data_IF_705686946513
#
_entry.id   IF_705686946513
#
_cell.length_a   1.000
_cell.length_b   1.000
_cell.length_c   1.000
_cell.angle_alpha   90.00
_cell.angle_beta   90.00
_cell.angle_gamma   90.00
#
_symmetry.space_group_name_H-M   'P 1'
#
loop_
_entity.id
_entity.type
_entity.pdbx_description
1 polymer ?
#
# COMPACT_ATOMS: atom_id res chain seq x y z
N UNK A 1 24.03 25.75 -20.19
CA UNK A 1 23.87 26.18 -18.57
C UNK A 1 25.40 26.13 -18.37
N UNK A 2 25.78 27.28 -18.41
CA UNK A 2 27.10 27.52 -17.32
C UNK A 2 28.24 26.37 -17.02
N UNK A 3 29.24 26.07 -16.12
CA UNK A 3 29.82 25.18 -15.86
C UNK A 3 28.54 24.79 -14.95
N UNK A 4 27.75 24.48 -14.55
CA UNK A 4 26.78 23.88 -13.64
C UNK A 4 26.38 23.14 -14.26
N UNK A 5 26.28 21.46 -13.63
CA UNK A 5 25.16 20.87 -14.40
C UNK A 5 24.01 20.77 -13.78
N UNK A 6 23.43 20.25 -14.89
CA UNK A 6 21.57 20.74 -14.67
C UNK A 6 21.66 19.82 -13.53
N UNK A 7 20.82 20.40 -12.63
CA UNK A 7 20.49 19.82 -11.41
C UNK A 7 18.76 19.68 -11.74
N UNK A 8 18.30 18.12 -12.43
CA UNK A 8 16.90 18.25 -12.53
C UNK A 8 16.28 16.80 -11.52
N UNK A 9 15.47 16.05 -11.20
CA UNK A 9 15.60 14.71 -10.89
C UNK A 9 15.05 13.77 -12.13
N UNK A 10 15.88 12.67 -12.14
CA UNK A 10 15.12 11.59 -12.99
C UNK A 10 14.06 11.24 -12.92
N UNK A 11 13.77 11.05 -11.25
CA UNK A 11 12.46 10.53 -10.82
C UNK A 11 11.92 11.23 -9.34
N UNK A 12 10.84 11.29 -9.23
CA UNK A 12 10.48 11.93 -8.02
C UNK A 12 9.28 11.16 -6.98
N UNK A 13 9.33 10.71 -6.06
CA UNK A 13 8.67 10.61 -4.90
C UNK A 13 8.20 11.52 -3.66
N UNK A 14 6.85 10.97 -3.57
CA UNK A 14 6.09 11.58 -2.55
C UNK A 14 5.57 10.47 -1.71
N UNK A 15 5.17 10.82 -0.24
CA UNK A 15 4.37 10.75 0.69
C UNK A 15 3.02 10.36 0.80
N UNK A 16 2.20 10.33 0.43
CA UNK A 16 0.82 10.36 0.59
C UNK A 16 0.23 9.99 2.31
N UNK A 17 0.00 10.47 2.84
CA UNK A 17 -1.25 9.71 3.80
C UNK A 17 -2.57 10.15 3.15
N UNK A 18 -3.24 8.54 2.82
CA UNK A 18 -3.99 8.84 2.12
C UNK A 18 -5.54 8.64 3.11
N UNK A 19 -6.33 9.23 2.83
CA UNK A 19 -7.76 9.30 2.91
C UNK A 19 -8.59 8.42 2.78
N UNK A 20 -9.45 7.59 3.74
CA UNK A 20 -10.50 6.99 3.05
C UNK A 20 -11.07 7.46 1.97
N UNK A 21 -11.74 6.83 1.02
CA UNK A 21 -12.67 7.18 0.12
C UNK A 21 -11.89 7.57 -1.26
N UNK A 22 -10.94 7.46 -1.04
CA UNK A 22 -10.34 6.94 -2.40
C UNK A 22 -9.66 6.02 -3.15
N UNK A 23 -9.76 5.31 -4.36
CA UNK A 23 -9.07 4.14 -5.03
C UNK A 23 -7.13 4.85 -4.88
N UNK A 24 -6.88 3.49 -4.74
CA UNK A 24 -5.51 3.47 -5.67
C UNK A 24 -5.38 3.08 -6.94
N UNK A 25 -5.28 3.71 -7.83
CA UNK A 25 -5.58 4.35 -9.22
C UNK A 25 -5.42 5.57 -9.80
N UNK A 26 -4.33 5.00 -10.98
CA UNK A 26 -3.94 6.69 -11.56
C UNK A 26 -5.88 7.28 -12.59
N UNK A 27 -6.63 6.25 -12.58
CA UNK A 27 -8.08 6.41 -12.95
C UNK A 27 -8.83 5.56 -12.52
N UNK A 28 -9.97 5.98 -12.51
CA UNK A 28 -11.46 5.38 -11.91
C UNK A 28 -12.69 5.73 -13.07
N UNK A 29 -13.50 5.46 -13.94
CA UNK A 29 -15.16 5.81 -13.92
C UNK A 29 -15.94 6.44 -12.68
N UNK A 30 -15.84 5.79 -11.72
CA UNK A 30 -17.07 5.96 -10.94
C UNK A 30 -15.97 6.47 -9.45
N UNK A 31 -15.32 6.19 -9.18
CA UNK A 31 -14.57 6.63 -7.72
C UNK A 31 -13.56 7.70 -8.15
N UNK A 32 -13.47 8.46 -6.43
CA UNK A 32 -11.87 9.26 -6.71
C UNK A 32 -11.18 8.99 -6.47
N UNK A 33 -9.59 9.13 -7.35
CA UNK A 33 -8.51 8.22 -6.86
C UNK A 33 -7.61 9.31 -6.47
N UNK A 34 -6.39 8.55 -5.82
CA UNK A 34 -5.57 9.35 -4.96
C UNK A 34 -4.41 10.03 -5.75
N UNK A 35 -4.76 10.43 -7.18
CA UNK A 35 -3.86 11.05 -8.11
C UNK A 35 -4.73 12.74 -7.72
N UNK A 36 -6.06 12.46 -7.90
CA UNK A 36 -7.17 13.71 -7.39
C UNK A 36 -6.62 14.34 -6.27
N UNK A 37 -5.61 13.97 -5.44
CA UNK A 37 -5.36 14.58 -3.93
C UNK A 37 -3.70 15.45 -4.60
N UNK A 38 -3.00 15.19 -5.37
CA UNK A 38 -2.18 15.62 -6.15
C UNK A 38 -2.39 17.46 -7.10
N UNK A 39 -3.27 18.17 -6.84
CA UNK A 39 -3.31 19.48 -7.28
C UNK A 39 -2.73 19.89 -7.79
N UNK A 40 -2.33 20.11 -6.44
CA UNK A 40 -1.02 21.20 -6.04
C UNK A 40 0.21 20.85 -6.89
N UNK A 41 0.51 20.20 -6.75
CA UNK A 41 1.31 19.14 -8.31
C UNK A 41 1.24 20.18 -9.86
N UNK A 42 2.02 20.36 -10.37
CA UNK A 42 2.24 20.80 -12.04
C UNK A 42 1.35 19.13 -12.68
N UNK A 43 0.60 19.53 -13.66
CA UNK A 43 -0.41 18.22 -14.50
C UNK A 43 0.50 17.18 -14.90
N UNK A 44 1.89 17.73 -15.58
CA UNK A 44 3.03 17.35 -16.24
C UNK A 44 3.45 16.01 -15.95
N UNK A 45 3.60 16.97 -14.33
CA UNK A 45 4.28 15.93 -13.45
C UNK A 45 3.25 15.23 -13.17
N UNK A 46 2.40 15.11 -12.74
CA UNK A 46 1.04 14.01 -12.19
C UNK A 46 0.70 12.60 -13.05
N UNK A 47 0.89 13.35 -14.41
CA UNK A 47 0.53 12.17 -15.60
C UNK A 47 1.55 11.21 -15.33
N UNK A 48 3.14 11.71 -14.91
CA UNK A 48 4.29 10.62 -15.37
C UNK A 48 3.91 9.77 -13.58
N UNK A 49 2.88 10.24 -12.44
CA UNK A 49 2.99 9.32 -11.23
C UNK A 49 1.91 8.32 -11.22
N UNK A 50 2.71 8.11 -10.44
CA UNK A 50 1.46 5.86 -9.80
C UNK A 50 1.95 6.10 -8.54
N UNK A 51 1.00 5.47 -7.83
CA UNK A 51 0.65 4.94 -6.72
C UNK A 51 1.82 3.41 -6.40
N UNK A 52 2.51 3.47 -5.51
CA UNK A 52 3.26 2.67 -5.21
C UNK A 52 2.38 1.38 -4.56
N UNK A 53 1.66 0.43 -5.12
CA UNK A 53 0.99 -1.01 -4.20
C UNK A 53 -0.13 0.19 -4.93
N UNK A 54 -1.10 -0.56 -3.32
CA UNK A 54 -2.79 -0.34 -3.54
C UNK A 54 -3.20 -0.78 -2.15
N UNK A 55 -3.71 0.53 -1.81
CA UNK A 55 -4.74 0.43 -0.63
C UNK A 55 -6.16 0.47 -0.81
N UNK A 56 -6.92 -0.23 -0.16
CA UNK A 56 -8.36 -0.35 -0.32
C UNK A 56 -9.25 1.27 -0.44
N UNK A 57 -10.37 1.74 -0.76
CA UNK A 57 -10.90 2.28 -0.93
C UNK A 57 -11.11 3.42 0.55
N UNK A 58 -11.29 2.90 1.42
CA UNK A 58 -10.99 2.78 2.60
C UNK A 58 -10.45 2.91 3.88
N UNK A 59 -9.07 2.36 3.08
CA UNK A 59 -8.27 2.21 4.29
C UNK A 59 -6.96 3.28 4.12
N UNK A 60 -7.09 4.24 5.21
CA UNK A 60 -5.98 5.26 5.39
C UNK A 60 -4.68 4.81 5.27
N UNK A 61 -3.62 5.63 5.30
CA UNK A 61 -2.09 5.73 5.71
C UNK A 61 -0.96 5.86 4.38
N UNK A 62 -0.30 5.30 4.94
CA UNK A 62 1.17 5.37 3.97
C UNK A 62 0.96 5.17 2.81
N UNK A 63 1.09 6.04 1.58
CA UNK A 63 1.06 5.54 0.18
C UNK A 63 2.29 6.28 -0.42
N UNK A 64 3.06 5.65 -1.08
CA UNK A 64 3.97 6.12 -2.27
C UNK A 64 3.78 6.03 -3.18
N UNK A 65 4.17 7.45 -4.07
CA UNK A 65 3.73 7.93 -5.47
C UNK A 65 4.75 8.23 -5.86
N UNK A 66 5.52 7.64 -7.45
CA UNK A 66 6.00 8.39 -7.79
C UNK A 66 6.40 7.70 -9.67
N UNK A 67 7.66 8.39 -9.84
CA UNK A 67 7.56 8.16 -11.30
C UNK A 67 8.65 7.07 -11.25
N UNK A 68 9.02 6.25 -10.49
CA UNK A 68 10.12 5.26 -10.68
C UNK A 68 9.48 4.12 -10.31
N UNK A 69 9.42 3.39 -11.33
CA UNK A 69 8.86 1.71 -11.77
C UNK A 69 9.72 0.59 -11.39
N UNK A 70 10.99 1.27 -11.19
CA UNK A 70 12.03 0.00 -11.06
C UNK A 70 11.47 0.05 -9.04
N UNK A 71 11.60 1.43 -8.37
CA UNK A 71 11.49 1.08 -7.35
C UNK A 71 10.10 0.18 -6.96
N UNK A 72 8.87 0.63 -7.77
CA UNK A 72 7.39 0.07 -7.25
C UNK A 72 7.37 -1.19 -7.82
N UNK A 73 8.33 -2.06 -8.76
CA UNK A 73 8.09 -2.95 -8.82
C UNK A 73 9.13 -3.70 -7.38
N UNK A 74 10.29 -3.25 -7.36
CA UNK A 74 10.99 -3.82 -5.87
C UNK A 74 10.17 -3.48 -5.08
N UNK A 75 9.54 -2.81 -4.38
CA UNK A 75 8.49 -2.88 -3.36
C UNK A 75 7.41 -3.88 -3.44
N UNK A 76 6.83 -3.31 -4.06
CA UNK A 76 5.33 -4.23 -4.89
C UNK A 76 5.79 -6.15 -4.89
N UNK A 77 6.53 -6.09 -5.38
CA UNK A 77 7.13 -7.43 -5.64
C UNK A 77 7.14 -9.21 -4.76
N UNK A 78 5.97 -9.68 -5.09
CA UNK A 78 5.66 -10.78 -4.31
C UNK A 78 7.48 -11.70 -3.78
N UNK A 79 8.78 -11.51 -4.84
CA UNK A 79 9.72 -11.73 -4.19
C UNK A 79 11.04 -10.90 -3.42
N UNK A 80 10.37 -10.04 -3.37
CA UNK A 80 11.27 -9.23 -2.40
C UNK A 80 11.12 -8.76 -0.59
N UNK A 81 9.65 -9.50 -0.57
CA UNK A 81 9.95 -9.49 1.00
C UNK A 81 9.76 -8.52 1.90
N UNK A 82 9.10 -6.95 1.09
CA UNK A 82 9.33 -6.59 1.95
C UNK A 82 8.05 -6.27 2.72
N UNK A 83 7.92 -5.86 3.92
CA UNK A 83 6.78 -6.92 4.64
C UNK A 83 5.65 -5.27 4.55
N UNK A 84 4.57 -5.21 5.06
CA UNK A 84 3.59 -4.20 4.96
C UNK A 84 3.28 -4.34 6.61
N UNK A 85 2.84 -3.50 7.36
CA UNK A 85 2.17 -3.42 8.55
C UNK A 85 1.09 -2.44 8.54
N UNK A 86 -0.26 -2.98 9.00
CA UNK A 86 -1.79 -2.40 8.79
C UNK A 86 -1.98 -2.48 10.59
N UNK A 87 -2.82 -1.37 10.58
CA UNK A 87 -3.27 -1.48 12.42
C UNK A 87 -4.74 -1.99 11.71
N UNK A 88 -5.04 -2.59 12.76
CA UNK A 88 -6.85 -3.28 12.16
C UNK A 88 -7.57 -2.96 13.59
N UNK A 89 -8.79 -2.42 13.18
CA UNK A 89 -9.79 -2.21 14.21
C UNK A 89 -10.73 -3.46 13.73
N UNK A 90 -11.58 -4.20 14.95
CA UNK A 90 -12.30 -5.29 14.37
C UNK A 90 -12.96 -5.49 15.39
N UNK A 91 -14.20 -6.36 15.25
CA UNK A 91 -15.74 -6.58 15.86
C UNK A 91 -15.59 -8.41 16.16
N UNK A 92 -15.74 -8.22 17.36
CA UNK A 92 -15.46 -10.20 17.54
C UNK A 92 -14.24 -10.22 18.31
N UNK A 93 -13.65 -11.32 18.36
CA UNK A 93 -12.75 -12.06 19.05
C UNK A 93 -11.67 -12.30 18.55
N UNK A 94 -10.16 -12.13 18.29
CA UNK A 94 -9.32 -12.86 18.22
C UNK A 94 -8.36 -13.58 19.19
N UNK A 95 -8.78 -14.87 19.46
CA UNK A 95 -8.38 -15.97 20.13
C UNK A 95 -6.58 -16.54 19.71
N UNK A 96 -5.95 -17.22 20.32
CA UNK A 96 -4.83 -17.82 20.19
C UNK A 96 -4.94 -18.52 18.49
N UNK A 97 -5.62 -19.02 18.29
CA UNK A 97 -6.08 -20.02 17.38
C UNK A 97 -6.26 -18.89 16.11
N UNK A 98 -6.58 -17.94 16.22
CA UNK A 98 -6.69 -16.76 15.29
C UNK A 98 -5.49 -16.63 14.74
N UNK A 99 -4.64 -15.92 15.80
CA UNK A 99 -3.49 -15.96 15.47
C UNK A 99 -2.49 -16.97 15.14
N UNK A 100 -2.86 -18.22 15.00
CA UNK A 100 -1.82 -19.12 14.93
C UNK A 100 -2.41 -19.62 13.12
N UNK A 101 -3.97 -19.02 12.98
CA UNK A 101 -3.71 -19.53 11.71
C UNK A 101 -3.52 -18.54 10.77
N UNK A 102 -3.27 -17.08 11.00
CA UNK A 102 -2.86 -16.34 10.67
C UNK A 102 -1.39 -16.65 10.04
N UNK A 103 -0.72 -17.13 11.35
CA UNK A 103 1.02 -17.16 11.13
C UNK A 103 1.18 -18.27 9.92
N UNK A 104 0.20 -19.76 9.83
CA UNK A 104 0.60 -20.56 9.14
C UNK A 104 -0.26 -20.17 7.52
N UNK A 105 -0.42 -19.30 7.38
CA UNK A 105 -1.40 -18.76 6.48
C UNK A 105 -2.76 -19.31 6.17
N UNK A 106 -3.58 -18.83 5.95
CA UNK A 106 -5.41 -18.68 5.65
C UNK A 106 -5.07 -19.31 4.54
N UNK A 107 -6.51 -20.42 4.26
CA UNK A 107 -7.05 -20.87 3.12
C UNK A 107 -8.70 -20.43 2.83
N UNK A 108 -9.15 -19.18 2.17
CA UNK A 108 -10.07 -19.39 2.35
C UNK A 108 -11.37 -20.14 1.35
N UNK A 109 -12.44 -19.90 1.41
CA UNK A 109 -13.28 -21.06 0.70
C UNK A 109 -13.58 -21.51 -0.56
N UNK A 110 -12.49 -20.60 -1.54
CA UNK A 110 -12.54 -20.99 -2.88
C UNK A 110 -10.51 -21.59 -2.65
N UNK A 111 -10.07 -22.20 -1.77
CA UNK A 111 -9.14 -23.01 -1.85
C UNK A 111 -7.61 -21.59 -2.02
N UNK A 112 -8.03 -20.79 -2.18
CA UNK A 112 -6.88 -19.49 -2.14
C UNK A 112 -6.29 -19.40 -0.95
N UNK A 113 -4.74 -20.23 -0.86
CA UNK A 113 -3.86 -20.03 0.16
C UNK A 113 -3.41 -18.30 0.12
N UNK A 114 -3.47 -17.65 1.37
CA UNK A 114 -2.76 -16.43 1.36
C UNK A 114 -1.36 -16.68 2.14
N UNK A 115 -0.58 -15.69 2.21
CA UNK A 115 0.92 -15.96 2.64
C UNK A 115 0.43 -15.94 3.98
N UNK A 116 1.60 -16.24 4.62
CA UNK A 116 1.37 -16.15 6.45
C UNK A 116 1.91 -14.43 7.16
N UNK A 117 0.76 -14.53 8.06
CA UNK A 117 0.90 -12.71 8.59
C UNK A 117 1.21 -12.87 10.23
N UNK A 118 1.38 -12.03 10.74
CA UNK A 118 1.62 -12.27 11.44
C UNK A 118 0.53 -11.10 12.97
N UNK A 119 0.05 -11.45 13.76
CA UNK A 119 -0.73 -10.31 14.86
C UNK A 119 0.15 -10.00 15.84
N UNK A 120 0.06 -8.24 16.03
CA UNK A 120 0.97 -7.96 17.10
C UNK A 120 0.11 -7.28 18.12
N UNK A 121 0.53 -7.31 19.72
CA UNK A 121 -0.40 -6.42 20.00
C UNK A 121 -2.28 -6.83 20.24
N UNK A 122 -2.41 -7.80 20.13
CA UNK A 122 -4.06 -7.79 19.78
C UNK A 122 -4.55 -7.08 21.18
N UNK A 123 -5.30 -6.75 21.09
CA UNK A 123 -6.45 -6.39 22.07
C UNK A 123 -8.13 -6.63 21.54
N UNK A 124 -9.05 -6.11 22.52
CA UNK A 124 -10.03 -6.70 22.19
C UNK A 124 -10.77 -6.14 20.56
N UNK A 125 -10.31 -4.68 20.22
CA UNK A 125 -10.85 -4.39 19.33
C UNK A 125 -9.63 -4.03 18.24
N UNK A 126 -8.29 -4.37 18.41
CA UNK A 126 -7.67 -4.13 17.13
C UNK A 126 -6.65 -4.96 17.74
N UNK A 127 -5.48 -5.04 16.38
CA UNK A 127 -4.15 -5.47 16.46
C UNK A 127 -3.59 -4.85 15.36
N UNK A 128 -2.20 -5.30 15.00
CA UNK A 128 -1.51 -4.95 13.95
C UNK A 128 -0.89 -5.83 13.19
N UNK A 129 -1.26 -6.15 12.15
CA UNK A 129 -1.26 -7.28 11.26
C UNK A 129 0.02 -6.42 10.59
N UNK A 130 1.16 -7.71 10.16
CA UNK A 130 2.46 -7.69 9.53
C UNK A 130 2.49 -8.79 8.14
N UNK A 131 2.60 -8.46 7.59
CA UNK A 131 2.65 -9.51 6.22
C UNK A 131 3.91 -8.80 5.21
N UNK A 132 4.69 -10.14 4.78
CA UNK A 132 4.96 -9.63 2.98
C UNK A 132 4.09 -9.18 2.24
N UNK A 133 4.76 -8.73 1.30
CA UNK A 133 4.15 -8.32 -0.21
C UNK A 133 3.52 -10.02 -1.41
N UNK A 134 2.51 -10.33 -1.33
CA UNK A 134 1.97 -11.07 -1.96
C UNK A 134 0.80 -10.56 -3.15
N UNK A 135 0.75 -11.45 -4.40
CA UNK A 135 -0.56 -11.15 -4.93
C UNK A 135 -1.86 -11.03 -4.73
N UNK A 136 -1.88 -11.63 -3.40
CA UNK A 136 -3.82 -12.03 -3.03
C UNK A 136 -3.49 -11.12 -1.69
#
# INVERSE_FOLDING_TARGET
LDDKPLMYKENYYFLLNKPAGYVTSTTDDTNQTVMMLLDTLPSKLVQKLFPVGRLDKDTEGLLIITTDGKLSHFVTSPTSNIQKTYYIEFEGVLNDRASKMMKEGLVDEKGTQFKPATLYNVSETSCYLVKANTTK
#
